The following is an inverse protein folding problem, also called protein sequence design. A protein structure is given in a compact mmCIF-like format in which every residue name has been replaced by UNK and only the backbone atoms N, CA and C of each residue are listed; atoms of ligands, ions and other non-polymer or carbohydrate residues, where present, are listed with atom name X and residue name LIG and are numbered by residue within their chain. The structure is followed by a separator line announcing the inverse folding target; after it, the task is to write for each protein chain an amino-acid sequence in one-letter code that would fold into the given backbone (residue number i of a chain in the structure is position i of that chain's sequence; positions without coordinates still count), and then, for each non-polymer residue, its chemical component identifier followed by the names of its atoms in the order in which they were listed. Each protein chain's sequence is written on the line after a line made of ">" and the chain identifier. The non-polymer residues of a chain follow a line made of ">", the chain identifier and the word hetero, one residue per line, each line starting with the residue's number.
data_IF_120796499768
#
_entry.id   IF_120796499768
#
_cell.length_a   1.000
_cell.length_b   1.000
_cell.length_c   1.000
_cell.angle_alpha   90.00
_cell.angle_beta   90.00
_cell.angle_gamma   90.00
#
_symmetry.space_group_name_H-M   'P 1'
#
loop_
_entity.id
_entity.type
_entity.pdbx_description
1 polymer ?
#
# COMPACT_ATOMS: atom_id res chain seq x y z
N UNK A 1 8.91 -15.15 14.95
CA UNK A 1 9.14 -14.95 13.83
C UNK A 1 8.54 -13.91 12.99
N UNK A 2 9.88 -12.80 12.63
CA UNK A 2 9.25 -11.81 11.96
C UNK A 2 8.73 -11.56 10.93
N UNK A 3 7.99 -10.60 10.02
CA UNK A 3 7.70 -10.82 8.70
C UNK A 3 8.34 -11.16 7.38
N UNK A 4 7.43 -11.76 6.89
CA UNK A 4 8.80 -11.90 5.49
C UNK A 4 8.05 -13.05 4.29
N UNK A 5 8.81 -13.27 3.58
CA UNK A 5 8.72 -14.48 2.94
C UNK A 5 9.18 -15.06 3.39
N UNK A 6 8.77 -17.16 2.99
CA UNK A 6 9.87 -18.25 3.42
C UNK A 6 10.76 -18.20 2.44
N UNK A 7 11.71 -19.30 2.97
CA UNK A 7 13.45 -18.79 2.94
C UNK A 7 13.29 -20.41 1.94
N UNK A 8 14.52 -20.35 1.00
CA UNK A 8 15.00 -21.23 0.26
C UNK A 8 15.31 -22.01 0.98
N UNK A 9 15.07 -23.41 0.71
CA UNK A 9 15.18 -24.56 1.72
C UNK A 9 16.07 -25.89 0.83
N UNK A 10 16.81 -26.21 1.30
CA UNK A 10 18.06 -27.37 1.03
C UNK A 10 17.47 -28.81 0.18
N UNK A 11 15.96 -29.37 0.58
CA UNK A 11 15.61 -30.50 0.17
C UNK A 11 13.92 -30.02 0.11
N UNK A 12 13.44 -30.96 -1.01
CA UNK A 12 11.85 -30.99 -0.78
C UNK A 12 11.10 -30.70 0.80
N UNK A 13 11.82 -31.87 1.56
CA UNK A 13 10.97 -32.14 2.73
C UNK A 13 11.21 -30.78 3.61
N UNK A 14 12.84 -30.29 3.77
CA UNK A 14 12.88 -29.41 4.59
C UNK A 14 11.98 -27.66 4.03
N UNK A 15 12.07 -28.14 3.09
CA UNK A 15 10.78 -27.00 2.29
C UNK A 15 9.25 -27.16 3.24
N UNK A 16 8.64 -28.52 3.16
CA UNK A 16 7.96 -28.38 3.24
C UNK A 16 7.49 -28.70 4.89
N UNK A 17 8.37 -28.62 5.49
CA UNK A 17 8.65 -28.35 6.82
C UNK A 17 8.26 -27.18 7.00
N UNK A 18 9.28 -26.54 6.35
CA UNK A 18 9.26 -24.46 6.84
C UNK A 18 8.27 -23.99 6.10
N UNK A 19 7.66 -23.97 4.82
CA UNK A 19 6.65 -23.58 4.33
C UNK A 19 5.12 -23.97 5.42
N UNK A 20 4.95 -25.49 6.27
CA UNK A 20 4.21 -25.93 7.08
C UNK A 20 3.85 -24.86 8.17
N UNK A 21 5.05 -24.26 8.90
CA UNK A 21 5.74 -23.21 9.97
C UNK A 21 5.31 -21.81 9.67
N UNK A 22 5.49 -21.47 8.51
CA UNK A 22 5.38 -20.03 8.16
C UNK A 22 4.03 -20.07 7.91
N UNK A 23 3.38 -20.74 7.01
CA UNK A 23 2.25 -20.51 6.70
C UNK A 23 0.90 -21.12 7.96
N UNK A 24 1.26 -21.24 9.13
CA UNK A 24 0.98 -21.68 10.34
C UNK A 24 -0.09 -22.92 10.06
N UNK A 25 -0.09 -23.66 9.13
CA UNK A 25 -1.02 -24.85 8.70
C UNK A 25 -0.77 -26.26 9.83
N UNK A 26 -1.94 -27.03 9.95
CA UNK A 26 -2.37 -28.17 10.01
C UNK A 26 -1.40 -29.12 9.56
N UNK A 27 -1.48 -30.50 9.89
CA UNK A 27 -1.05 -31.56 8.78
C UNK A 27 -2.26 -32.02 7.62
N UNK A 28 -3.21 -31.60 8.25
CA UNK A 28 -4.40 -31.95 7.08
C UNK A 28 -4.37 -30.73 6.37
N UNK A 29 -4.10 -29.45 6.61
CA UNK A 29 -4.68 -28.35 5.52
C UNK A 29 -2.88 -27.92 4.72
N UNK A 30 -2.05 -28.70 5.50
CA UNK A 30 -0.84 -29.16 4.18
C UNK A 30 -1.13 -30.12 3.15
N UNK A 31 -1.76 -30.86 3.40
CA UNK A 31 -2.10 -32.28 2.75
C UNK A 31 -3.37 -31.93 1.80
N UNK A 32 -4.25 -31.24 2.45
CA UNK A 32 -5.06 -30.54 1.35
C UNK A 32 -4.89 -29.50 0.43
N UNK A 33 -3.76 -28.45 1.27
CA UNK A 33 -3.08 -27.88 0.00
C UNK A 33 -2.40 -28.68 -1.34
N UNK A 34 -1.52 -29.50 -0.57
CA UNK A 34 -1.36 -30.46 -1.39
C UNK A 34 -1.62 -31.21 -2.41
N UNK A 35 -2.89 -31.28 -2.43
CA UNK A 35 -3.67 -31.83 -2.83
C UNK A 35 -4.02 -31.05 -4.30
N UNK A 36 -3.85 -29.67 -4.72
CA UNK A 36 -4.13 -28.99 -6.15
C UNK A 36 -2.33 -28.97 -6.39
N UNK A 37 -1.82 -29.46 -7.58
CA UNK A 37 -0.29 -29.51 -8.50
C UNK A 37 -0.24 -28.05 -8.60
N UNK A 38 -1.03 -27.06 -9.00
CA UNK A 38 -1.06 -25.91 -9.46
C UNK A 38 0.01 -24.80 -8.29
N UNK A 39 -0.90 -25.19 -6.86
CA UNK A 39 -0.19 -24.60 -5.62
C UNK A 39 0.78 -25.24 -5.22
N UNK A 40 1.54 -26.54 -5.04
CA UNK A 40 2.37 -26.96 -5.10
C UNK A 40 3.57 -26.33 -5.83
N UNK A 41 3.16 -26.15 -7.23
CA UNK A 41 4.32 -25.44 -7.99
C UNK A 41 4.52 -24.25 -7.69
N UNK A 42 3.42 -23.28 -7.31
CA UNK A 42 3.28 -22.08 -6.96
C UNK A 42 4.26 -21.90 -5.64
N UNK A 43 4.49 -22.74 -4.65
CA UNK A 43 4.48 -22.28 -3.62
C UNK A 43 6.41 -22.13 -3.23
N UNK A 44 6.86 -23.40 -4.23
CA UNK A 44 8.01 -23.65 -4.65
C UNK A 44 8.52 -22.45 -5.20
N UNK A 45 7.98 -22.33 -6.35
CA UNK A 45 8.50 -20.78 -6.97
C UNK A 45 8.01 -19.48 -6.57
N UNK A 46 7.06 -18.72 -5.61
CA UNK A 46 7.52 -17.74 -4.51
C UNK A 46 8.85 -18.40 -3.77
N UNK A 47 8.70 -19.20 -2.86
CA UNK A 47 10.38 -19.30 -2.08
C UNK A 47 11.64 -19.93 -3.14
N UNK A 48 11.61 -19.30 -4.07
CA UNK A 48 12.83 -19.89 -4.73
C UNK A 48 13.62 -18.77 -4.65
N UNK A 49 14.98 -19.03 -4.56
CA UNK A 49 15.69 -17.39 -4.55
C UNK A 49 15.84 -16.82 -6.02
N UNK A 50 15.22 -17.35 -7.40
CA UNK A 50 14.63 -16.67 -8.57
C UNK A 50 13.58 -15.24 -7.94
N UNK A 51 12.73 -15.71 -7.29
CA UNK A 51 11.38 -14.78 -7.24
C UNK A 51 11.94 -14.12 -5.85
N UNK A 52 12.73 -14.67 -4.73
CA UNK A 52 13.25 -13.81 -3.42
C UNK A 52 14.42 -12.70 -3.47
N UNK A 53 15.02 -13.03 -5.13
CA UNK A 53 15.54 -11.86 -5.17
C UNK A 53 14.83 -10.66 -6.34
N UNK A 54 13.76 -11.23 -6.91
CA UNK A 54 13.12 -9.63 -7.48
C UNK A 54 12.28 -9.01 -6.52
N UNK A 55 12.49 -7.83 -7.07
CA UNK A 55 11.45 -6.64 -6.00
C UNK A 55 10.56 -5.77 -7.41
N UNK A 56 9.81 -6.25 -7.01
CA UNK A 56 8.81 -4.92 -7.73
C UNK A 56 8.53 -3.59 -7.47
N UNK A 57 8.68 -2.45 -8.36
CA UNK A 57 9.07 -1.22 -7.86
C UNK A 57 7.86 -0.34 -8.58
N UNK A 58 7.45 0.64 -8.25
CA UNK A 58 6.48 1.75 -8.52
C UNK A 58 7.24 2.68 -8.14
N UNK A 59 7.28 3.58 -9.18
CA UNK A 59 8.47 4.78 -9.34
C UNK A 59 7.57 6.02 -9.85
N UNK A 60 7.25 6.75 -9.07
CA UNK A 60 6.70 8.39 -9.84
C UNK A 60 8.15 8.85 -10.72
N UNK A 61 7.11 9.25 -11.88
CA UNK A 61 7.77 9.66 -13.17
C UNK A 61 7.73 10.84 -13.15
N UNK A 62 6.68 11.12 -12.67
CA UNK A 62 5.62 12.51 -12.98
C UNK A 62 4.98 12.49 -12.43
N UNK A 63 4.26 13.85 -12.31
CA UNK A 63 3.03 14.21 -11.34
C UNK A 63 1.96 15.59 -11.64
N UNK A 64 1.21 15.87 -11.55
CA UNK A 64 0.18 17.19 -11.88
C UNK A 64 -0.81 16.99 -10.20
N UNK A 65 -0.04 18.08 -9.30
CA UNK A 65 -0.75 18.51 -8.38
C UNK A 65 -1.64 17.34 -7.16
N UNK A 66 0.17 16.52 -7.04
CA UNK A 66 -0.67 15.81 -5.74
C UNK A 66 -0.44 16.08 -4.35
N UNK A 67 -1.71 16.10 -4.25
CA UNK A 67 -2.07 16.64 -2.51
C UNK A 67 -1.29 15.86 -1.65
N UNK A 68 -1.11 14.70 -1.84
CA UNK A 68 -0.02 14.14 -0.93
C UNK A 68 1.74 14.19 -0.67
N UNK A 69 1.64 14.90 -1.67
CA UNK A 69 3.25 15.40 -1.74
C UNK A 69 4.34 14.30 -2.69
N UNK A 70 3.53 13.10 -3.51
CA UNK A 70 4.78 12.50 -4.48
C UNK A 70 5.42 13.14 -5.08
N UNK A 71 6.30 13.08 -5.54
CA UNK A 71 7.41 13.57 -6.55
C UNK A 71 7.88 12.64 -7.02
N UNK A 72 8.56 13.02 -8.08
CA UNK A 72 9.45 12.03 -9.24
C UNK A 72 10.99 11.62 -8.60
N UNK A 73 10.94 10.30 -8.60
CA UNK A 73 11.97 9.66 -8.06
C UNK A 73 10.73 8.50 -7.24
N UNK A 74 9.86 9.39 -6.00
CA UNK A 74 9.00 8.18 -5.05
C UNK A 74 9.35 7.04 -5.08
N UNK A 75 9.69 6.39 -5.00
CA UNK A 75 9.48 4.48 -4.73
C UNK A 75 8.82 3.81 -3.76
N UNK A 76 8.33 2.98 -3.91
CA UNK A 76 7.78 1.30 -3.84
C UNK A 76 7.97 0.71 -3.57
N UNK A 77 8.42 -0.56 -2.78
CA UNK A 77 9.46 -1.18 -3.15
C UNK A 77 8.35 -3.02 -2.88
N UNK A 78 8.22 -3.87 -3.49
CA UNK A 78 7.62 -4.76 -3.23
C UNK A 78 8.77 -6.11 -3.12
N UNK A 79 9.30 -6.85 -2.44
CA UNK A 79 10.08 -7.80 -2.46
C UNK A 79 9.33 -9.15 -2.45
N UNK A 80 10.10 -9.88 -3.36
CA UNK A 80 9.56 -11.48 -3.95
C UNK A 80 8.24 -10.83 -4.62
N UNK A 81 7.90 -9.84 -5.28
CA UNK A 81 6.56 -9.08 -6.23
C UNK A 81 5.85 -8.67 -4.87
N UNK A 82 5.88 -8.80 -3.68
CA UNK A 82 4.48 -8.85 -3.01
C UNK A 82 4.69 -8.34 -1.73
N UNK A 83 5.40 -8.45 -1.13
CA UNK A 83 5.99 -8.00 0.24
C UNK A 83 6.61 -6.65 -0.11
N UNK A 84 5.67 -5.06 0.55
CA UNK A 84 6.20 -3.99 0.87
C UNK A 84 7.16 -4.21 1.67
N UNK A 85 8.17 -3.50 1.40
CA UNK A 85 9.36 -2.86 1.85
C UNK A 85 9.34 -1.86 2.47
N UNK A 86 9.03 -1.11 4.05
CA UNK A 86 8.88 0.00 4.36
C UNK A 86 10.57 0.52 4.63
N UNK A 87 11.82 -0.09 4.93
CA UNK A 87 13.09 0.10 4.79
C UNK A 87 13.52 0.88 3.89
N UNK A 88 13.05 0.75 2.49
CA UNK A 88 13.19 1.57 1.32
C UNK A 88 12.27 2.65 0.74
N UNK A 89 10.82 2.38 1.34
CA UNK A 89 10.07 2.96 0.32
C UNK A 89 9.69 4.31 0.71
N UNK A 90 9.51 5.48 0.22
CA UNK A 90 8.66 6.23 0.29
C UNK A 90 7.46 6.06 1.22
N UNK A 91 7.10 7.20 1.53
CA UNK A 91 5.51 6.98 2.35
C UNK A 91 4.85 7.64 0.96
N UNK A 92 3.86 6.66 0.94
CA UNK A 92 2.96 6.71 -0.14
C UNK A 92 1.81 6.77 -0.01
N UNK A 93 0.97 7.27 -1.02
CA UNK A 93 -0.74 7.60 -0.83
C UNK A 93 -1.50 6.20 -1.08
N UNK A 94 -2.23 6.04 -0.10
CA UNK A 94 -2.87 4.83 0.18
C UNK A 94 -4.35 5.04 -1.29
N UNK A 95 -4.95 5.56 -1.58
CA UNK A 95 -5.54 5.87 -2.91
C UNK A 95 -4.71 5.42 -4.04
N UNK A 96 -3.71 5.95 -4.46
CA UNK A 96 -2.75 5.01 -5.72
C UNK A 96 -2.41 4.06 -5.46
N UNK A 97 -2.63 3.00 -4.30
CA UNK A 97 -2.42 1.53 -3.81
C UNK A 97 -3.72 0.77 -4.30
N UNK A 98 -4.91 1.44 -4.50
CA UNK A 98 -6.06 0.51 -4.38
C UNK A 98 -6.17 -0.38 -5.37
N UNK A 99 -5.83 -0.54 -6.40
CA UNK A 99 -5.84 -0.89 -8.03
C UNK A 99 -4.76 -1.61 -8.08
N UNK A 100 -3.18 -0.72 -7.98
CA UNK A 100 -2.20 -0.76 -8.71
C UNK A 100 -1.78 -1.85 -7.70
N UNK A 101 -1.29 -2.05 -6.68
CA UNK A 101 -0.54 -3.16 -6.00
C UNK A 101 -1.02 -4.85 -5.98
N UNK A 102 -2.44 -4.90 -5.18
CA UNK A 102 -2.85 -6.22 -5.99
C UNK A 102 -2.64 -6.28 -7.24
N UNK A 103 -3.19 -6.06 -8.31
CA UNK A 103 -2.85 -6.36 -9.73
C UNK A 103 -1.25 -6.64 -10.56
N UNK A 104 -0.66 -5.70 -9.89
CA UNK A 104 1.12 -6.01 -10.34
C UNK A 104 0.97 -7.49 -9.48
N UNK A 105 1.06 -7.28 -8.57
CA UNK A 105 1.31 -8.48 -7.96
C UNK A 105 0.88 -9.78 -7.97
N UNK A 106 -0.24 -9.88 -8.65
CA UNK A 106 -1.14 -10.74 -9.62
C UNK A 106 -0.53 -11.05 -10.57
N UNK A 107 -0.48 -9.71 -11.46
CA UNK A 107 0.45 -10.35 -12.66
C UNK A 107 1.94 -10.83 -12.72
N UNK A 108 2.93 -10.05 -11.56
CA UNK A 108 4.01 -10.62 -11.28
C UNK A 108 3.71 -12.27 -11.16
N UNK A 109 2.82 -12.87 -10.64
CA UNK A 109 2.94 -13.80 -9.54
C UNK A 109 2.34 -15.10 -10.76
N UNK A 110 1.18 -14.22 -11.65
CA UNK A 110 1.22 -15.60 -12.88
C UNK A 110 2.23 -15.29 -14.18
N UNK A 111 2.96 -14.49 -14.21
CA UNK A 111 4.27 -14.70 -14.88
C UNK A 111 4.90 -15.72 -14.56
N UNK A 112 5.51 -15.43 -13.54
CA UNK A 112 6.27 -16.69 -12.39
C UNK A 112 5.64 -18.29 -12.81
N UNK A 113 4.24 -17.95 -12.56
CA UNK A 113 3.87 -19.79 -12.25
C UNK A 113 3.83 -20.16 -14.05
N UNK A 114 4.08 -19.12 -14.98
CA UNK A 114 4.32 -19.36 -16.31
C UNK A 114 5.68 -19.59 -17.07
N UNK A 115 6.62 -19.68 -15.90
CA UNK A 115 7.87 -19.45 -16.13
C UNK A 115 7.75 -18.13 -17.60
N UNK A 116 7.36 -17.17 -17.25
CA UNK A 116 7.58 -16.00 -17.73
C UNK A 116 8.20 -14.91 -16.86
N UNK A 117 9.20 -14.27 -17.65
CA UNK A 117 9.95 -13.09 -17.09
C UNK A 117 9.06 -12.25 -16.57
N UNK A 118 8.91 -11.79 -15.00
CA UNK A 118 7.47 -10.94 -14.74
C UNK A 118 8.37 -9.66 -14.87
N UNK A 119 8.86 -9.22 -15.14
CA UNK A 119 9.58 -7.91 -15.73
C UNK A 119 9.01 -7.73 -16.94
N UNK A 120 8.22 -8.82 -17.78
CA UNK A 120 7.50 -8.41 -19.24
C UNK A 120 6.54 -7.72 -18.81
N UNK A 121 5.95 -7.05 -18.21
CA UNK A 121 4.69 -6.37 -18.20
C UNK A 121 4.24 -5.55 -19.43
N UNK A 122 3.55 -5.69 -20.10
CA UNK A 122 2.74 -4.35 -21.18
C UNK A 122 2.22 -3.57 -20.55
N UNK A 123 1.55 -3.01 -19.55
CA UNK A 123 1.58 -2.17 -19.17
C UNK A 123 2.55 -1.66 -17.80
N UNK A 124 3.31 -1.09 -18.25
CA UNK A 124 4.20 -0.32 -17.17
C UNK A 124 4.20 0.97 -16.87
N UNK A 125 3.54 1.65 -17.20
CA UNK A 125 2.53 3.71 -16.32
C UNK A 125 1.67 3.45 -16.30
N UNK A 126 0.90 3.53 -15.35
CA UNK A 126 -0.27 3.77 -14.53
C UNK A 126 -0.04 5.17 -14.11
N UNK A 127 -1.36 5.51 -14.12
CA UNK A 127 -1.83 7.17 -12.79
C UNK A 127 -2.50 6.72 -11.75
N UNK A 128 -2.50 7.04 -11.04
CA UNK A 128 -3.58 7.21 -9.22
C UNK A 128 -4.87 7.30 -9.22
N UNK A 129 -5.85 7.17 -10.61
CA UNK A 129 -6.75 7.22 -10.84
C UNK A 129 -7.41 8.63 -10.14
N UNK A 130 -7.14 9.11 -10.11
CA UNK A 130 -7.59 11.08 -9.21
C UNK A 130 -7.51 11.75 -10.49
N UNK A 131 -8.83 12.37 -10.66
CA UNK A 131 -9.61 12.88 -11.98
C UNK A 131 -8.90 14.68 -12.40
N UNK A 132 -7.71 15.46 -11.54
CA UNK A 132 -6.85 16.00 -12.35
C UNK A 132 -7.69 17.30 -11.01
N UNK A 133 -7.07 18.80 -11.49
CA UNK A 133 -8.30 19.79 -10.44
C UNK A 133 -9.24 19.92 -11.34
N UNK A 134 -9.60 19.66 -12.63
CA UNK A 134 -10.90 19.63 -12.84
C UNK A 134 -11.96 18.79 -11.91
N UNK A 135 -11.75 17.97 -11.72
CA UNK A 135 -12.85 16.69 -10.69
C UNK A 135 -12.24 15.95 -9.60
N UNK A 136 -10.54 16.62 -9.19
CA UNK A 136 -10.29 15.79 -8.36
C UNK A 136 -9.08 16.27 -7.44
N UNK A 137 -8.47 16.23 -7.42
CA UNK A 137 -7.05 17.30 -6.15
C UNK A 137 -6.07 17.45 -7.75
N UNK A 138 -5.45 16.01 -8.19
CA UNK A 138 -4.10 15.94 -8.71
C UNK A 138 -4.28 14.58 -9.48
N UNK A 139 -3.15 14.42 -10.42
CA UNK A 139 -2.76 13.11 -10.55
C UNK A 139 -0.86 13.04 -10.41
N UNK A 140 -0.54 11.38 -10.33
CA UNK A 140 0.70 11.45 -10.01
C UNK A 140 0.74 10.13 -10.73
N UNK A 141 2.15 10.19 -12.22
CA UNK A 141 2.09 9.23 -12.75
C UNK A 141 3.39 8.73 -12.48
N UNK A 142 2.75 6.75 -11.88
CA UNK A 142 4.32 5.94 -12.21
C UNK A 142 4.54 4.83 -13.30
N UNK A 143 5.65 4.50 -13.14
CA UNK A 143 6.34 3.63 -13.90
C UNK A 143 6.48 2.49 -12.74
N UNK A 144 5.96 0.91 -13.80
CA UNK A 144 6.17 -0.41 -12.90
C UNK A 144 6.84 -1.13 -13.77
N UNK A 145 7.57 -1.69 -12.72
CA UNK A 145 8.97 -2.50 -13.54
C UNK A 145 9.34 -3.44 -11.94
N UNK A 146 10.21 -4.39 -12.64
CA UNK A 146 10.61 -5.43 -11.86
C UNK A 146 12.51 -5.46 -11.80
N UNK A 147 13.02 -5.46 -10.72
CA UNK A 147 14.39 -5.69 -10.59
C UNK A 147 14.92 -6.92 -9.98
N UNK A 148 15.52 -7.55 -10.78
CA UNK A 148 16.87 -8.72 -9.86
C UNK A 148 17.46 -7.98 -9.21
N UNK A 149 17.96 -7.86 -7.73
CA UNK A 149 18.79 -7.89 -7.01
C UNK A 149 19.96 -8.57 -6.82
N UNK A 150 20.60 -9.33 -7.29
CA UNK A 150 21.63 -9.80 -7.85
C UNK A 150 22.22 -9.32 -8.45
N UNK A 151 21.65 -8.36 -9.45
CA UNK A 151 22.06 -7.90 -10.97
C UNK A 151 22.26 -6.30 -10.30
N UNK A 152 21.58 -5.48 -9.82
CA UNK A 152 21.28 -4.31 -10.14
C UNK A 152 20.64 -3.85 -8.47
N UNK A 153 21.48 -3.12 -7.82
CA UNK A 153 21.00 -2.80 -5.82
C UNK A 153 20.31 -1.56 -6.45
N UNK A 154 19.43 -1.00 -6.22
CA UNK A 154 18.56 0.10 -5.92
C UNK A 154 18.63 0.83 -4.89
N UNK A 155 19.06 2.16 -4.85
CA UNK A 155 19.49 2.78 -3.09
C UNK A 155 17.98 3.05 -2.81
N UNK A 156 17.90 3.16 -1.71
CA UNK A 156 16.76 3.53 -0.66
C UNK A 156 16.76 5.21 -1.11
N UNK A 157 15.13 5.64 -0.87
CA UNK A 157 15.14 6.82 -1.21
C UNK A 157 15.46 8.18 -0.13
N UNK A 158 14.72 9.14 -1.12
CA UNK A 158 14.58 10.69 -0.01
C UNK A 158 13.65 10.59 0.50
N UNK A 159 13.38 12.05 1.23
CA UNK A 159 12.67 12.63 2.44
C UNK A 159 11.48 12.92 1.47
N UNK A 160 9.99 12.21 2.09
CA UNK A 160 8.83 12.70 1.56
C UNK A 160 8.63 14.18 2.26
N UNK A 161 8.30 14.79 1.48
CA UNK A 161 7.99 16.61 1.52
C UNK A 161 6.79 16.70 2.23
N UNK A 162 5.76 15.59 2.41
CA UNK A 162 4.89 16.25 3.45
C UNK A 162 3.50 16.27 2.76
N UNK A 163 2.17 16.18 3.10
CA UNK A 163 1.41 17.15 2.95
C UNK A 163 1.11 18.48 3.27
N UNK A 164 -0.08 19.40 2.82
CA UNK A 164 -0.49 20.52 2.91
C UNK A 164 -1.38 20.40 4.73
N UNK A 165 -0.70 21.63 5.58
CA UNK A 165 -0.80 22.01 6.99
C UNK A 165 -1.52 23.47 6.90
N UNK A 166 -2.53 23.60 7.40
CA UNK A 166 -2.58 25.01 7.99
C UNK A 166 -1.09 25.45 9.14
N UNK A 167 -1.29 26.56 9.11
CA UNK A 167 -0.45 26.88 10.28
C UNK A 167 -0.87 27.73 11.03
N UNK A 168 -0.36 27.78 12.46
CA UNK A 168 -0.96 28.54 13.38
C UNK A 168 -1.03 30.26 12.98
N UNK A 169 -2.30 30.70 12.72
CA UNK A 169 -2.26 32.25 12.89
C UNK A 169 -2.27 32.44 11.15
N UNK A 170 -2.26 31.50 10.26
CA UNK A 170 -2.12 31.44 9.06
C UNK A 170 -3.63 32.26 7.93
N UNK A 171 -3.44 33.22 7.07
CA UNK A 171 -4.40 33.81 6.60
C UNK A 171 -5.26 32.48 5.38
N UNK A 172 -6.60 32.69 4.95
CA UNK A 172 -6.79 32.00 3.80
C UNK A 172 -5.81 32.64 2.66
N UNK A 173 -5.26 33.15 2.59
CA UNK A 173 -4.61 33.92 1.15
C UNK A 173 -3.23 33.09 1.28
N UNK A 174 -2.69 33.15 2.22
CA UNK A 174 -1.14 32.91 2.95
C UNK A 174 -1.35 31.06 2.92
N UNK A 175 -2.21 30.70 2.92
CA UNK A 175 -2.60 29.41 3.02
C UNK A 175 -2.91 28.92 1.34
N UNK A 176 -3.74 29.27 0.37
CA UNK A 176 -3.89 29.21 -0.91
C UNK A 176 -2.51 29.46 -1.75
N UNK A 177 -2.27 30.67 -1.08
CA UNK A 177 -0.54 30.76 -2.13
C UNK A 177 0.25 29.69 -1.77
N UNK A 178 0.51 29.01 -0.36
CA UNK A 178 1.42 27.76 -0.54
C UNK A 178 0.48 26.62 -0.99
N UNK A 179 -0.42 26.42 -0.53
CA UNK A 179 -1.49 25.35 -1.46
C UNK A 179 -1.19 24.92 -3.03
N UNK A 180 -0.83 26.29 -4.15
CA UNK A 180 -1.29 26.68 -5.06
C UNK A 180 0.62 25.94 -5.24
N UNK A 181 1.88 26.64 -4.74
CA UNK A 181 2.90 26.64 -5.04
C UNK A 181 3.12 24.75 -4.22
N UNK A 182 2.67 23.99 -3.62
CA UNK A 182 2.66 22.61 -3.30
C UNK A 182 2.08 21.81 -4.61
N UNK A 183 0.90 21.73 -4.30
CA UNK A 183 0.37 21.25 -5.88
C UNK A 183 0.75 21.93 -7.02
N UNK A 184 1.74 22.45 -7.02
CA UNK A 184 1.87 23.00 -9.16
C UNK A 184 0.63 23.50 -10.07
N UNK A 185 -0.50 24.39 -9.31
CA UNK A 185 -2.03 24.64 -9.49
C UNK A 185 -0.80 26.10 -10.26
N UNK A 186 -1.77 25.99 -11.52
CA UNK A 186 -1.90 27.36 -12.23
C UNK A 186 -2.43 28.36 -12.03
N UNK A 187 -2.77 29.65 -12.02
CA UNK A 187 -3.85 30.27 -11.92
C UNK A 187 -5.22 30.62 -12.29
N UNK A 188 -5.20 29.42 -12.95
CA UNK A 188 -6.68 29.31 -13.79
C UNK A 188 -6.98 27.78 -12.40
N UNK A 189 -6.18 26.54 -12.14
CA UNK A 189 -6.63 25.70 -11.95
C UNK A 189 -7.24 26.32 -10.15
N UNK A 190 -6.52 27.14 -9.49
CA UNK A 190 -6.57 27.46 -8.77
C UNK A 190 -7.86 28.31 -8.27
N UNK A 191 -8.11 29.42 -9.04
CA UNK A 191 -9.83 30.05 -9.64
C UNK A 191 -10.43 28.96 -9.69
N UNK A 192 -10.49 27.97 -10.33
CA UNK A 192 -11.87 26.72 -10.55
C UNK A 192 -11.55 25.88 -9.44
N UNK A 193 -10.58 25.84 -8.25
CA UNK A 193 -10.51 25.08 -7.16
C UNK A 193 -11.06 25.98 -6.27
N UNK A 194 -11.15 27.11 -6.18
CA UNK A 194 -11.73 28.14 -5.42
C UNK A 194 -13.66 28.37 -5.64
N UNK A 195 -14.09 27.95 -6.80
CA UNK A 195 -15.00 27.74 -7.24
C UNK A 195 -15.67 27.16 -6.89
N UNK A 196 -15.43 25.59 -6.23
CA UNK A 196 -15.82 24.79 -5.82
C UNK A 196 -15.99 24.63 -3.94
N UNK A 197 -17.00 24.85 -3.77
CA UNK A 197 -17.22 25.70 -2.26
C UNK A 197 -17.42 24.40 -1.15
N UNK A 198 -17.40 22.94 -1.77
CA UNK A 198 -17.00 21.82 -1.29
C UNK A 198 -15.60 21.27 -1.34
N UNK A 199 -14.94 21.26 -2.47
CA UNK A 199 -13.67 21.45 -2.50
C UNK A 199 -12.60 22.48 -1.89
N UNK A 200 -12.85 24.15 -1.45
CA UNK A 200 -12.44 24.73 -0.64
C UNK A 200 -13.14 24.44 1.27
N UNK A 201 -14.15 24.15 1.54
CA UNK A 201 -14.27 23.31 2.54
C UNK A 201 -13.24 22.13 3.13
N UNK A 202 -13.61 21.29 1.94
CA UNK A 202 -12.34 19.92 2.05
C UNK A 202 -11.42 20.07 2.32
N UNK A 203 -10.73 20.85 1.97
CA UNK A 203 -8.83 21.20 2.03
C UNK A 203 -8.63 22.22 3.11
N UNK A 204 -9.78 22.63 4.07
CA UNK A 204 -9.33 23.08 4.43
C UNK A 204 -9.29 22.43 6.12
N UNK A 205 -10.61 21.89 6.02
CA UNK A 205 -10.88 20.63 7.06
C UNK A 205 -9.51 19.40 6.69
N UNK A 206 -9.19 19.39 5.57
CA UNK A 206 -8.13 18.09 5.90
C UNK A 206 -7.21 18.56 6.25
N UNK A 207 -6.26 19.96 5.78
CA UNK A 207 -5.27 20.91 6.11
C UNK A 207 -5.25 21.32 7.46
N UNK A 208 -6.25 20.70 8.53
CA UNK A 208 -6.56 21.23 9.90
C UNK A 208 -5.81 19.92 10.23
N UNK A 209 -5.79 20.38 11.98
CA UNK A 209 -5.39 19.49 12.77
C UNK A 209 -6.36 18.67 13.14
N UNK A 210 -7.35 18.76 13.14
CA UNK A 210 -8.07 17.74 13.20
C UNK A 210 -7.93 16.30 12.49
N UNK A 211 -7.67 16.97 11.00
CA UNK A 211 -7.61 15.25 10.12
C UNK A 211 -5.73 15.18 10.61
N UNK A 212 -4.96 16.12 10.27
CA UNK A 212 -3.34 15.38 10.10
C UNK A 212 -2.46 15.55 11.46
N UNK A 213 -3.37 15.80 12.84
CA UNK A 213 -2.81 14.86 13.98
C UNK A 213 -3.56 13.77 14.28
N UNK A 214 -4.17 13.39 13.11
CA UNK A 214 -4.27 11.46 13.64
C UNK A 214 -4.14 10.93 12.79
N UNK A 215 -3.65 9.38 13.17
CA UNK A 215 -3.34 8.38 12.58
C UNK A 215 -4.35 7.24 11.99
N UNK A 216 -4.55 6.61 10.93
CA UNK A 216 -5.37 5.32 11.24
C UNK A 216 -4.18 4.51 11.01
N UNK A 217 -4.60 3.42 11.84
CA UNK A 217 -3.72 2.55 12.25
C UNK A 217 -4.93 1.51 12.05
N UNK A 218 -4.21 0.67 11.30
CA UNK A 218 -4.59 -0.90 10.64
C UNK A 218 -3.61 -2.12 11.40
N UNK A 219 -4.02 -2.86 12.55
CA UNK A 219 -2.94 -3.61 13.31
C UNK A 219 -3.42 -4.97 12.59
N UNK A 220 -2.85 -6.07 12.42
CA UNK A 220 -3.51 -7.40 12.42
C UNK A 220 -4.11 -8.07 13.71
N UNK A 221 -5.20 -8.38 13.65
CA UNK A 221 -5.76 -9.13 14.89
C UNK A 221 -5.59 -11.31 14.52
N UNK A 222 -5.67 -11.86 13.27
CA UNK A 222 -5.70 -12.56 13.32
C UNK A 222 -5.21 -12.86 12.12
N UNK A 223 -3.92 -13.65 11.67
CA UNK A 223 -3.03 -14.25 10.57
C UNK A 223 -3.26 -15.69 10.39
N UNK A 224 -3.66 -16.51 9.24
CA UNK A 224 -2.88 -17.99 8.85
C UNK A 224 -3.00 -18.37 7.55
N UNK A 225 -2.54 -18.61 6.97
CA UNK A 225 -1.70 -19.00 5.67
C UNK A 225 -0.95 -17.90 5.31
N UNK A 226 -0.60 -17.01 6.09
CA UNK A 226 -0.63 -15.99 5.14
C UNK A 226 1.19 -15.95 4.45
N UNK A 227 1.40 -15.98 3.02
CA UNK A 227 2.69 -16.12 2.73
C UNK A 227 3.48 -15.29 2.92
N UNK A 228 2.78 -13.83 3.01
CA UNK A 228 3.90 -12.25 3.14
C UNK A 228 4.65 -12.42 4.30
N UNK A 229 4.04 -13.41 5.46
CA UNK A 229 4.48 -13.56 6.78
C UNK A 229 3.88 -12.44 7.41
N UNK A 230 2.79 -11.75 7.52
CA UNK A 230 2.26 -11.07 8.02
C UNK A 230 1.43 -11.55 9.86
N UNK A 231 1.32 -10.87 10.83
CA UNK A 231 1.29 -11.71 12.04
C UNK A 231 0.29 -10.92 12.93
N UNK A 232 -0.18 -11.32 13.89
CA UNK A 232 -1.12 -10.31 14.88
C UNK A 232 -0.02 -9.83 15.83
N UNK A 233 -0.25 -8.05 15.70
CA UNK A 233 0.63 -7.28 15.79
C UNK A 233 1.09 -6.40 15.11
N UNK A 234 1.13 -6.58 13.90
CA UNK A 234 1.73 -5.80 12.86
C UNK A 234 0.76 -4.82 12.50
N UNK A 235 1.69 -3.65 12.18
CA UNK A 235 0.84 -2.83 12.25
C UNK A 235 1.04 -1.78 10.95
N UNK A 236 0.13 -1.01 10.34
CA UNK A 236 0.28 -0.14 8.80
C UNK A 236 -0.52 1.09 9.57
N UNK A 237 0.53 2.60 9.47
CA UNK A 237 0.30 3.45 9.77
C UNK A 237 -0.08 4.82 8.55
N UNK A 238 -1.57 4.70 8.68
CA UNK A 238 -1.70 6.25 7.49
C UNK A 238 -2.00 7.39 7.94
N UNK A 239 -1.20 8.06 8.06
CA UNK A 239 -1.02 9.88 8.21
C UNK A 239 -2.45 10.81 7.71
N UNK A 240 -3.18 11.44 8.76
CA UNK A 240 -4.17 11.60 8.06
C UNK A 240 -5.31 10.85 7.16
N UNK A 241 -4.80 9.34 7.40
CA UNK A 241 -5.59 8.48 7.14
C UNK A 241 -5.25 8.21 5.50
N UNK A 242 -4.75 8.55 4.87
CA UNK A 242 -4.46 8.49 3.47
C UNK A 242 -2.64 8.05 3.25
N UNK A 243 -2.50 8.50 3.65
CA UNK A 243 -0.62 8.48 3.47
C UNK A 243 0.12 7.61 4.30
N UNK A 244 0.79 6.18 4.16
CA UNK A 244 1.34 5.24 4.40
C UNK A 244 2.77 6.03 5.05
N UNK A 245 2.73 5.74 6.58
CA UNK A 245 4.00 6.09 7.03
C UNK A 245 5.32 4.79 7.01
N UNK A 246 5.93 4.21 5.95
CA UNK A 246 6.43 3.43 5.57
C UNK A 246 7.89 3.82 7.39
N UNK A 247 8.07 4.78 7.74
CA UNK A 247 8.87 4.66 8.86
C UNK A 247 8.35 3.94 10.29
N UNK A 248 7.43 3.99 10.19
CA UNK A 248 6.39 3.31 11.65
C UNK A 248 5.52 2.14 11.00
N UNK A 249 5.51 1.77 9.85
CA UNK A 249 4.73 0.54 9.10
C UNK A 249 5.61 -0.83 9.45
N UNK A 250 5.11 -1.94 9.89
CA UNK A 250 5.47 -3.59 9.63
C UNK A 250 5.62 -3.40 7.80
N UNK A 251 6.05 -4.39 7.63
CA UNK A 251 5.94 -5.23 5.58
C UNK A 251 4.85 -5.01 5.63
N UNK A 252 4.17 -5.48 4.22
CA UNK A 252 2.90 -5.48 4.01
C UNK A 252 2.52 -6.26 2.77
N UNK A 253 1.54 -7.07 2.66
CA UNK A 253 1.33 -8.08 1.67
C UNK A 253 0.57 -6.84 0.76
N UNK A 254 1.19 -6.79 -0.74
CA UNK A 254 0.29 -6.11 -1.55
C UNK A 254 -1.37 -6.25 -2.14
N UNK A 255 -1.50 -7.52 -1.78
CA UNK A 255 -2.91 -7.76 -1.58
C UNK A 255 -4.05 -7.79 -0.62
N UNK A 256 -3.56 -7.42 1.27
CA UNK A 256 -3.77 -6.70 1.82
C UNK A 256 -3.68 -4.99 1.62
N UNK A 257 -2.96 -4.32 1.51
CA UNK A 257 -2.70 -2.85 0.73
C UNK A 257 -4.04 -2.63 -0.01
N UNK A 258 -4.17 -3.30 -0.92
CA UNK A 258 -4.82 -2.67 -2.12
C UNK A 258 -6.25 -2.41 -1.51
N UNK A 259 -7.13 -3.69 -0.44
CA UNK A 259 -8.25 -3.18 0.35
C UNK A 259 -8.49 -1.99 1.34
N UNK A 260 -7.25 -1.80 1.97
CA UNK A 260 -7.18 -1.57 3.48
C UNK A 260 -7.16 -0.13 3.01
N UNK A 261 -6.12 0.33 1.81
CA UNK A 261 -5.70 1.93 2.35
C UNK A 261 -6.54 2.97 1.83
N UNK A 262 -7.44 2.80 0.12
CA UNK A 262 -8.27 3.33 -0.13
C UNK A 262 -9.30 3.63 -0.01
N UNK A 263 -10.46 2.50 0.26
CA UNK A 263 -11.50 2.35 0.75
C UNK A 263 -11.47 2.92 2.09
N UNK A 264 -10.25 2.67 3.38
CA UNK A 264 -10.38 3.54 4.61
C UNK A 264 -10.22 4.55 4.48
N UNK A 265 -9.18 4.94 3.37
CA UNK A 265 -8.65 6.55 3.61
C UNK A 265 -10.45 7.08 3.05
N UNK A 266 -10.99 7.14 2.37
CA UNK A 266 -11.96 7.74 1.67
C UNK A 266 -13.36 7.80 2.83
N UNK A 267 -13.01 6.86 3.66
CA UNK A 267 -14.16 6.43 4.62
C UNK A 267 -13.93 7.13 6.38
N UNK A 268 -12.69 7.18 6.02
CA UNK A 268 -12.17 8.81 7.38
C UNK A 268 -11.93 9.61 6.96
N UNK A 269 -12.15 10.64 6.05
CA UNK A 269 -12.05 11.67 5.52
C UNK A 269 -14.08 11.73 5.58
N UNK A 270 -14.64 11.40 4.66
CA UNK A 270 -15.56 11.43 4.99
C UNK A 270 -16.02 11.63 6.68
N UNK A 271 -16.23 10.63 7.26
CA UNK A 271 -16.50 10.85 9.01
C UNK A 271 -16.24 11.80 9.15
N UNK A 272 -14.79 12.61 9.18
CA UNK A 272 -14.07 14.10 9.39
C UNK A 272 -14.98 15.00 8.91
N UNK A 273 -15.24 15.06 7.36
CA UNK A 273 -16.42 16.03 7.14
C UNK A 273 -17.81 16.27 7.34
N UNK A 274 -18.45 14.69 8.02
CA UNK A 274 -19.51 14.46 8.70
C UNK A 274 -19.63 15.63 10.22
N UNK A 275 -18.02 15.55 11.02
CA UNK A 275 -18.23 15.66 11.99
C UNK A 275 -18.12 14.42 12.79
N UNK A 276 -17.88 13.27 12.62
CA UNK A 276 -18.00 12.53 13.11
C UNK A 276 -16.67 11.94 13.10
N UNK A 277 -16.68 10.87 14.73
CA UNK A 277 -15.22 10.71 15.03
C UNK A 277 -14.82 9.53 14.64
N UNK A 278 -13.84 9.21 13.62
CA UNK A 278 -13.02 7.89 13.14
C UNK A 278 -13.21 6.29 13.71
N UNK A 279 -13.26 6.37 14.74
CA UNK A 279 -13.42 5.05 15.91
C UNK A 279 -14.74 4.99 15.85
N UNK A 280 -15.57 6.16 15.51
CA UNK A 280 -17.44 5.60 15.69
C UNK A 280 -17.59 4.69 14.25
N UNK A 281 -16.93 4.77 13.40
CA UNK A 281 -17.06 3.53 12.30
C UNK A 281 -17.86 2.36 13.10
N UNK A 282 -18.55 1.74 12.69
CA UNK A 282 -19.20 0.54 12.80
C UNK A 282 -18.64 -0.94 12.50
N UNK A 283 -18.03 -0.67 11.35
CA UNK A 283 -16.70 -1.84 10.55
C UNK A 283 -15.83 -1.48 11.25
N UNK A 284 -15.04 -2.66 12.38
CA UNK A 284 -13.88 -2.85 12.70
C UNK A 284 -12.54 -3.61 12.97
N UNK A 285 -13.37 -4.53 11.33
CA UNK A 285 -12.14 -5.76 11.42
C UNK A 285 -12.59 -5.31 9.57
N UNK A 286 -10.85 -5.49 8.83
CA UNK A 286 -11.92 -5.83 7.56
C UNK A 286 -10.63 -7.54 7.48
N UNK A 287 -10.41 -8.06 6.19
CA UNK A 287 -9.59 -9.12 5.87
C UNK A 287 -8.89 -8.79 4.30
N UNK A 288 -8.28 -9.31 4.48
CA UNK A 288 -7.12 -9.64 3.02
C UNK A 288 -8.14 -9.91 2.15
N UNK A 289 -7.64 -9.95 0.31
CA UNK A 289 -8.68 -10.72 -0.54
C UNK A 289 -8.81 -12.25 -0.62
N UNK A 290 -7.78 -12.70 -0.06
CA UNK A 290 -7.55 -14.28 -0.14
C UNK A 290 -8.44 -14.53 0.72
N UNK A 291 -8.95 -15.36 0.32
CA UNK A 291 -10.26 -16.44 0.44
C UNK A 291 -9.95 -18.21 1.51
N UNK A 292 -8.99 -17.85 1.70
CA UNK A 292 -7.83 -18.65 2.97
C UNK A 292 -8.13 -20.26 2.46
N UNK A 293 -7.47 -21.06 2.61
CA UNK A 293 -7.16 -22.70 2.08
C UNK A 293 -8.30 -23.31 1.97
N UNK A 294 -9.53 -23.36 2.34
CA UNK A 294 -10.68 -24.49 2.62
C UNK A 294 -11.38 -23.70 1.38
N UNK A 295 -11.34 -22.31 0.52
CA UNK A 295 -11.79 -21.83 -0.16
C UNK A 295 -10.81 -21.59 -1.67
N UNK A 296 -9.53 -22.38 -1.85
CA UNK A 296 -8.89 -22.29 -2.76
C UNK A 296 -7.42 -21.25 -2.64
N UNK A 297 -7.34 -20.68 -1.33
CA UNK A 297 -6.63 -19.29 -1.57
C UNK A 297 -5.76 -20.23 -0.38
N UNK A 298 -4.71 -19.27 -0.20
CA UNK A 298 -3.26 -19.49 0.63
C UNK A 298 -3.29 -19.16 1.85
N UNK A 299 -4.78 -18.33 2.55
CA UNK A 299 -4.67 -18.24 4.16
C UNK A 299 -5.59 -16.53 3.77
N UNK A 300 -5.80 -16.16 5.38
CA UNK A 300 -6.31 -15.21 5.82
C UNK A 300 -6.01 -14.60 6.97
N UNK A 301 -6.41 -12.61 5.85
CA UNK A 301 -5.27 -12.17 7.42
C UNK A 301 -6.53 -10.99 7.75
N UNK A 302 -6.15 -10.87 9.20
CA UNK A 302 -8.07 -10.21 9.46
C UNK A 302 -6.87 -8.77 10.41
N UNK A 303 -7.55 -7.64 10.10
CA UNK A 303 -6.75 -6.38 11.08
C UNK A 303 -7.53 -5.55 11.42
N UNK A 304 -7.36 -5.03 12.74
CA UNK A 304 -8.56 -3.93 13.39
C UNK A 304 -7.90 -2.84 12.68
N UNK A 305 -9.25 -2.08 12.57
CA UNK A 305 -9.56 -0.61 12.39
C UNK A 305 -9.56 0.61 13.62
N UNK A 306 -9.03 1.53 13.68
CA UNK A 306 -8.79 2.20 14.94
C UNK A 306 -7.96 3.62 14.74
N UNK A 307 -8.14 4.63 14.64
CA UNK A 307 -6.96 5.97 14.88
C UNK A 307 -6.54 6.46 16.41
N UNK A 308 -5.47 6.80 16.44
CA UNK A 308 -5.15 7.06 16.85
C UNK A 308 -4.16 8.78 16.59
N UNK A 309 -4.17 9.70 17.62
CA UNK A 309 -3.53 11.14 17.74
C UNK A 309 -1.71 11.16 17.92
N UNK A 310 -1.71 11.74 16.76
CA UNK A 310 -0.41 12.10 16.69
C UNK A 310 0.10 13.25 18.09
N UNK A 311 1.13 13.24 18.69
CA UNK A 311 1.68 13.70 19.94
C UNK A 311 2.72 14.47 19.62
#
# INVERSE_FOLDING_TARGET
>A
MGVGLPKPAATPDEFWRQFKEHMQYTDEELENFRKDPRKVRMAQKMASPDVLNKTLIFEVVDYYACAEGMRPGDRLFFKGGILLDPTRSSNWCGFSLAYSAAMYAAIFQNLIFHDIDPGQFVHTVRDCGDATPRFGWGQMIYKIYVVDETKEKISPQRRWVGHPRIMPGESEEDFFRRFKEHMRFTDEDIKRFREDPVKVKTIFKMASPEVRDKTLVLEVAYSKGCIAGMRPGDKLYMIGGVVIDMSRSSPWCAYALSFATAQLGAIFQNLILHGIHPNEMYVKYLSCGDCGPEFGGWGKVIYKIYTIEEK
#
